data_IF_770193828467
#
_entry.id   IF_770193828467
#
_cell.length_a   1.000
_cell.length_b   1.000
_cell.length_c   1.000
_cell.angle_alpha   90.00
_cell.angle_beta   90.00
_cell.angle_gamma   90.00
#
_symmetry.space_group_name_H-M   'P 1'
#
loop_
_entity.id
_entity.type
_entity.pdbx_description
1 polymer ?
#
# COMPACT_ATOMS: atom_id res chain seq x y z
N UNK A 1 9.22 -48.87 7.00
CA UNK A 1 8.62 -48.00 6.23
C UNK A 1 10.08 -46.65 5.83
N UNK A 2 10.37 -46.60 4.73
CA UNK A 2 11.40 -45.49 4.28
C UNK A 2 10.84 -44.02 4.75
N UNK A 3 12.11 -43.51 5.23
CA UNK A 3 11.70 -42.15 6.06
C UNK A 3 10.69 -40.97 5.13
N UNK A 4 10.82 -41.86 3.93
CA UNK A 4 10.32 -40.47 3.14
C UNK A 4 8.62 -40.86 2.82
N UNK A 5 8.31 -42.30 2.85
CA UNK A 5 7.23 -42.66 3.34
C UNK A 5 5.99 -42.35 4.70
N UNK A 6 6.67 -42.38 5.72
CA UNK A 6 6.25 -41.45 6.73
C UNK A 6 6.18 -39.97 6.51
N UNK A 7 7.08 -39.46 6.05
CA UNK A 7 6.93 -37.85 5.89
C UNK A 7 5.64 -37.65 4.92
N UNK A 8 5.57 -38.37 4.39
CA UNK A 8 3.89 -38.68 3.14
C UNK A 8 3.10 -38.86 4.41
N UNK A 9 2.61 -39.46 4.74
CA UNK A 9 1.79 -39.67 5.85
C UNK A 9 1.61 -39.01 6.95
N UNK A 10 2.65 -38.24 7.44
CA UNK A 10 2.59 -37.55 8.25
C UNK A 10 1.60 -36.00 7.65
N UNK A 11 2.11 -35.55 6.44
CA UNK A 11 1.44 -34.74 5.75
C UNK A 11 -0.26 -34.80 6.08
N UNK A 12 -0.04 -36.00 5.07
CA UNK A 12 -1.74 -36.48 4.65
C UNK A 12 -2.26 -36.19 6.29
N UNK A 13 -1.99 -36.53 6.89
CA UNK A 13 -2.14 -36.82 8.23
C UNK A 13 -3.10 -35.32 8.97
N UNK A 14 -1.73 -34.55 8.75
CA UNK A 14 -2.08 -33.19 8.79
C UNK A 14 -3.14 -32.18 7.92
N UNK A 15 -3.47 -32.66 6.91
CA UNK A 15 -3.96 -32.07 5.92
C UNK A 15 -6.00 -32.61 5.82
N UNK A 16 -5.91 -33.93 6.66
CA UNK A 16 -7.09 -34.35 6.60
C UNK A 16 -7.63 -34.79 7.80
N UNK A 17 -6.64 -34.02 8.84
CA UNK A 17 -7.37 -33.97 10.63
C UNK A 17 -7.09 -35.46 11.37
N UNK A 18 -8.22 -35.77 12.08
CA UNK A 18 -8.48 -36.73 13.07
C UNK A 18 -9.31 -37.72 11.90
N UNK A 19 -10.17 -37.39 11.02
CA UNK A 19 -10.28 -38.21 10.27
C UNK A 19 -9.85 -39.47 9.20
N UNK A 20 -8.52 -38.74 9.16
CA UNK A 20 -7.79 -39.66 8.79
C UNK A 20 -7.09 -40.57 9.44
N UNK A 21 -7.54 -40.77 10.83
CA UNK A 21 -7.27 -42.17 11.28
C UNK A 21 -7.67 -43.79 11.07
N UNK A 22 -8.82 -43.90 10.53
CA UNK A 22 -9.52 -44.73 9.99
C UNK A 22 -8.59 -45.44 8.82
N UNK A 23 -7.87 -44.72 8.17
CA UNK A 23 -7.14 -44.76 6.82
C UNK A 23 -5.85 -45.24 6.73
N UNK A 24 -5.25 -44.70 8.21
CA UNK A 24 -3.77 -44.81 8.42
C UNK A 24 -3.17 -45.62 9.47
N UNK A 25 -2.07 -46.46 9.26
CA UNK A 25 -1.71 -47.61 10.02
C UNK A 25 -1.55 -47.17 11.28
N UNK A 26 -2.09 -47.86 12.18
CA UNK A 26 -1.99 -47.54 13.83
C UNK A 26 -0.04 -47.41 14.02
N UNK A 27 0.48 -47.85 13.28
CA UNK A 27 2.48 -47.89 13.36
C UNK A 27 2.98 -46.71 12.95
N UNK A 28 2.48 -45.88 12.50
CA UNK A 28 2.81 -44.51 11.92
C UNK A 28 2.62 -43.69 13.52
N UNK A 29 2.88 -43.70 14.60
CA UNK A 29 2.72 -42.91 15.76
C UNK A 29 3.39 -41.83 15.05
N UNK A 30 2.74 -40.28 15.72
CA UNK A 30 3.21 -39.45 15.39
C UNK A 30 4.21 -38.82 16.29
N UNK A 31 4.93 -38.21 16.10
CA UNK A 31 5.96 -37.51 17.30
C UNK A 31 5.17 -36.88 18.05
N UNK A 32 5.57 -36.22 19.02
CA UNK A 32 5.08 -35.68 20.19
C UNK A 32 4.77 -33.71 19.39
N UNK A 33 5.68 -33.68 18.74
CA UNK A 33 5.80 -32.34 18.16
C UNK A 33 5.11 -32.33 16.22
N UNK A 34 4.84 -33.47 16.08
CA UNK A 34 3.30 -33.67 14.92
C UNK A 34 2.07 -33.53 15.61
N UNK A 35 1.87 -34.41 16.73
CA UNK A 35 1.02 -34.00 17.37
C UNK A 35 0.38 -33.13 17.93
N UNK A 36 1.27 -31.74 18.30
CA UNK A 36 0.81 -30.79 18.86
C UNK A 36 1.23 -29.87 17.31
N UNK A 37 1.54 -30.10 16.48
CA UNK A 37 1.49 -29.18 15.23
C UNK A 37 0.26 -29.54 14.62
N UNK A 38 -0.46 -31.12 14.35
CA UNK A 38 -2.01 -31.36 14.48
C UNK A 38 -2.78 -30.32 14.77
N UNK A 39 -2.76 -30.89 16.47
CA UNK A 39 -3.43 -30.32 17.52
C UNK A 39 -3.45 -28.32 17.21
N UNK A 40 -3.04 -27.62 16.97
CA UNK A 40 -2.46 -26.37 16.11
C UNK A 40 -3.33 -26.02 15.13
N UNK A 41 -3.52 -27.12 14.24
CA UNK A 41 -3.99 -26.69 12.66
C UNK A 41 -5.33 -26.84 13.33
N UNK A 42 -5.61 -28.16 13.56
CA UNK A 42 -6.87 -28.78 14.54
C UNK A 42 -7.81 -27.17 15.26
N UNK A 43 -7.24 -27.00 16.08
CA UNK A 43 -7.59 -25.51 16.65
C UNK A 43 -8.11 -24.89 15.50
N UNK A 44 -7.15 -24.12 14.70
CA UNK A 44 -7.62 -23.02 13.93
C UNK A 44 -8.97 -23.52 12.70
N UNK A 45 -8.63 -24.16 12.12
CA UNK A 45 -9.15 -25.23 10.68
C UNK A 45 -10.39 -25.78 11.09
N UNK A 46 -10.69 -26.23 12.04
CA UNK A 46 -11.87 -26.62 12.57
C UNK A 46 -13.07 -25.78 13.27
N UNK A 47 -12.72 -25.01 13.50
CA UNK A 47 -13.11 -23.22 13.16
C UNK A 47 -14.52 -23.48 12.50
N UNK A 48 -16.02 -23.32 11.92
CA UNK A 48 -16.74 -22.91 11.28
C UNK A 48 -16.18 -21.47 10.75
N UNK A 49 -16.06 -20.99 9.87
CA UNK A 49 -15.69 -19.56 9.29
C UNK A 49 -17.00 -18.88 8.94
N UNK A 50 -16.86 -18.03 9.70
CA UNK A 50 -18.31 -16.78 9.76
C UNK A 50 -18.79 -16.88 8.88
N UNK A 51 -19.64 -17.31 8.09
CA UNK A 51 -20.51 -17.33 6.98
C UNK A 51 -21.49 -18.67 6.96
N UNK A 52 -21.65 -19.35 7.50
CA UNK A 52 -22.44 -20.56 7.47
C UNK A 52 -23.33 -19.64 8.93
N UNK A 53 -24.73 -20.09 8.24
CA UNK A 53 -26.04 -19.68 8.92
C UNK A 53 -26.35 -20.88 10.11
N UNK A 54 -24.92 -20.33 11.50
CA UNK A 54 -25.37 -21.25 12.90
C UNK A 54 -24.53 -20.60 13.87
N UNK A 55 -24.85 -19.05 14.34
CA UNK A 55 -24.22 -19.02 15.63
C UNK A 55 -25.17 -19.70 16.64
N UNK A 56 -25.32 -20.89 16.88
CA UNK A 56 -25.63 -21.75 17.95
C UNK A 56 -24.43 -21.91 18.06
N UNK A 57 -23.86 -21.15 19.77
CA UNK A 57 -22.75 -22.12 20.79
C UNK A 57 -23.53 -23.73 20.93
N UNK A 58 -22.58 -24.06 19.71
CA UNK A 58 -22.50 -25.58 20.02
C UNK A 58 -21.78 -25.85 21.46
N UNK A 59 -23.03 -25.91 22.42
CA UNK A 59 -22.56 -26.46 23.35
C UNK A 59 -21.36 -26.86 24.14
N UNK A 60 -20.88 -26.33 24.65
CA UNK A 60 -19.05 -26.79 25.42
C UNK A 60 -20.31 -28.01 25.92
N UNK A 61 -20.17 -29.42 25.58
CA UNK A 61 -20.53 -30.35 25.81
C UNK A 61 -19.06 -30.65 26.42
N UNK A 62 -18.55 -30.78 27.26
CA UNK A 62 -16.54 -31.29 28.14
C UNK A 62 -16.61 -32.52 27.44
N UNK A 63 -15.53 -32.45 26.35
CA UNK A 63 -14.43 -33.52 26.02
C UNK A 63 -13.37 -33.74 26.57
N UNK A 64 -12.74 -34.99 27.16
CA UNK A 64 -12.17 -34.77 27.79
C UNK A 64 -10.94 -35.04 27.07
N UNK A 65 -10.95 -34.13 26.04
CA UNK A 65 -9.31 -34.16 25.57
C UNK A 65 -8.43 -33.50 26.04
N UNK A 66 -7.22 -33.47 26.18
CA UNK A 66 -5.91 -32.31 26.94
C UNK A 66 -5.65 -30.97 26.66
N UNK A 67 -6.60 -30.62 27.15
CA UNK A 67 -6.43 -29.01 26.99
C UNK A 67 -6.83 -28.30 25.98
N UNK A 68 -7.95 -27.71 26.16
CA UNK A 68 -8.16 -26.61 24.79
C UNK A 68 -7.40 -25.29 24.82
N UNK A 69 -6.26 -25.30 23.76
CA UNK A 69 -5.88 -24.14 23.59
C UNK A 69 -5.73 -23.08 23.71
N UNK A 70 -5.49 -22.24 24.70
CA UNK A 70 -5.87 -20.43 24.14
C UNK A 70 -5.28 -20.21 23.29
N UNK A 71 -5.82 -19.13 22.69
CA UNK A 71 -4.85 -18.36 21.68
C UNK A 71 -3.37 -18.21 21.97
N UNK A 72 -3.22 -17.21 23.04
CA UNK A 72 -1.99 -17.19 23.50
C UNK A 72 -0.88 -18.71 23.29
N UNK A 73 -1.04 -19.38 23.73
CA UNK A 73 -1.17 -21.07 23.50
C UNK A 73 -0.08 -21.39 22.35
N UNK A 74 -1.81 -21.41 21.45
CA UNK A 74 -2.00 -21.78 19.92
C UNK A 74 -0.62 -20.98 19.04
N UNK A 75 -0.61 -19.80 19.68
CA UNK A 75 0.61 -19.04 18.78
C UNK A 75 1.76 -19.49 19.17
N UNK A 76 2.27 -19.61 20.61
CA UNK A 76 3.64 -20.32 20.85
C UNK A 76 4.24 -21.64 20.94
N UNK A 77 2.69 -22.49 20.34
CA UNK A 77 2.94 -23.56 19.40
C UNK A 77 3.11 -23.45 18.04
N UNK A 78 2.36 -22.58 17.11
CA UNK A 78 3.28 -22.39 15.81
C UNK A 78 4.28 -21.82 15.90
N UNK A 79 4.64 -21.30 16.55
CA UNK A 79 6.05 -20.83 16.15
C UNK A 79 7.26 -21.37 16.75
N UNK A 80 6.61 -22.61 17.65
CA UNK A 80 8.08 -23.30 17.83
C UNK A 80 7.53 -24.41 16.76
N UNK A 81 6.86 -24.98 16.04
CA UNK A 81 6.31 -26.36 15.20
C UNK A 81 6.72 -25.91 13.80
N UNK A 82 6.28 -24.47 13.27
CA UNK A 82 6.45 -24.24 11.88
C UNK A 82 7.33 -23.58 11.40
N UNK A 83 7.50 -23.70 10.11
CA UNK A 83 8.50 -22.77 9.16
C UNK A 83 7.96 -21.44 9.29
N UNK A 84 8.85 -20.44 9.23
CA UNK A 84 8.31 -18.68 9.11
C UNK A 84 7.45 -18.78 7.81
N UNK A 85 7.44 -19.57 6.74
CA UNK A 85 6.51 -19.11 5.70
C UNK A 85 4.79 -19.45 6.14
N UNK A 86 4.74 -20.71 6.94
CA UNK A 86 3.74 -21.28 7.58
C UNK A 86 3.37 -20.75 8.40
N UNK A 87 3.96 -20.21 9.59
CA UNK A 87 3.41 -18.89 11.09
C UNK A 87 2.97 -18.07 9.78
N UNK A 88 3.47 -17.46 8.67
CA UNK A 88 2.85 -16.09 8.34
C UNK A 88 1.50 -16.55 7.64
N UNK A 89 1.26 -17.22 7.27
CA UNK A 89 -0.23 -18.29 6.27
C UNK A 89 -1.42 -18.43 7.55
N UNK A 90 -0.67 -19.29 8.76
CA UNK A 90 -1.54 -19.53 9.50
C UNK A 90 -2.01 -18.04 10.66
N UNK A 91 -1.08 -17.70 10.80
CA UNK A 91 -2.09 -15.91 11.43
C UNK A 91 -2.55 -15.33 10.58
N UNK A 92 -2.29 -15.33 9.46
CA UNK A 92 -3.22 -14.80 8.12
C UNK A 92 -4.47 -15.11 8.39
N UNK A 93 -4.73 -16.56 8.14
CA UNK A 93 -5.86 -17.36 8.05
C UNK A 93 -6.88 -17.35 9.47
N UNK A 94 -5.73 -16.72 10.82
CA UNK A 94 -6.59 -16.51 12.31
C UNK A 94 -7.58 -14.93 12.49
N UNK A 95 -6.42 -14.18 11.50
CA UNK A 95 -6.69 -13.00 11.59
C UNK A 95 -7.85 -12.69 10.44
N UNK A 96 -7.63 -12.72 9.16
CA UNK A 96 -8.78 -12.74 8.60
C UNK A 96 -10.17 -13.68 8.30
N UNK A 97 -9.44 -14.68 8.33
CA UNK A 97 -10.71 -15.73 8.26
C UNK A 97 -11.34 -16.16 9.26
N UNK A 98 -10.70 -16.60 10.44
CA UNK A 98 -11.18 -16.56 11.71
C UNK A 98 -11.70 -15.97 12.75
N UNK A 99 -11.45 -14.37 12.10
CA UNK A 99 -11.27 -13.13 13.28
C UNK A 99 -10.83 -13.37 14.85
N UNK A 100 -9.80 -13.87 15.11
CA UNK A 100 -8.75 -14.34 16.30
C UNK A 100 -8.13 -12.81 16.29
N UNK A 101 -8.57 -12.11 16.71
CA UNK A 101 -8.49 -10.68 17.28
C UNK A 101 -7.62 -10.56 18.70
N UNK A 102 -7.60 -11.38 19.49
CA UNK A 102 -7.22 -11.92 20.87
C UNK A 102 -5.25 -12.07 20.42
N UNK A 103 -5.03 -12.69 18.85
CA UNK A 103 -3.89 -12.83 18.78
C UNK A 103 -2.99 -11.45 18.79
N UNK A 104 -3.39 -9.95 18.40
CA UNK A 104 -3.16 -9.03 18.09
C UNK A 104 -3.46 -8.21 19.44
N UNK A 105 -3.96 -8.54 20.21
CA UNK A 105 -4.48 -7.84 21.61
C UNK A 105 -3.52 -8.45 22.85
N UNK A 106 -2.84 -8.91 22.93
CA UNK A 106 -1.35 -9.46 23.65
C UNK A 106 -0.26 -9.02 23.27
N UNK A 107 0.13 -7.92 24.41
CA UNK A 107 2.06 -7.44 24.23
C UNK A 107 2.87 -8.70 24.13
N UNK A 108 2.62 -9.57 25.16
CA UNK A 108 3.89 -10.35 24.79
C UNK A 108 3.94 -11.49 23.05
N UNK A 109 2.43 -11.52 22.96
CA UNK A 109 2.77 -12.13 21.73
C UNK A 109 2.92 -11.08 20.34
N UNK A 110 2.50 -9.84 20.41
CA UNK A 110 2.74 -8.65 19.50
C UNK A 110 4.35 -8.21 19.27
N UNK A 111 4.93 -8.47 20.62
CA UNK A 111 6.45 -8.58 20.85
C UNK A 111 7.29 -9.29 19.56
N UNK A 112 6.70 -10.75 19.69
CA UNK A 112 7.63 -11.65 19.47
C UNK A 112 6.93 -12.33 17.84
N UNK A 113 5.80 -11.46 17.40
CA UNK A 113 5.19 -11.65 16.08
C UNK A 113 6.11 -10.50 15.14
N UNK A 114 6.79 -11.59 13.65
CA UNK A 114 7.08 -10.76 12.93
C UNK A 114 6.50 -9.67 11.78
N UNK A 115 6.68 -8.26 11.83
CA UNK A 115 5.91 -7.49 11.12
C UNK A 115 5.63 -8.02 9.58
N UNK A 116 4.43 -8.16 9.21
CA UNK A 116 4.03 -8.44 7.99
C UNK A 116 2.80 -7.19 7.72
N UNK A 117 2.32 -7.02 6.17
CA UNK A 117 1.56 -6.55 5.59
C UNK A 117 0.22 -6.88 5.98
N UNK A 118 0.01 -8.11 6.75
CA UNK A 118 -1.40 -8.96 7.47
C UNK A 118 -1.38 -8.59 8.33
N UNK A 119 -0.23 -8.84 9.43
CA UNK A 119 -0.16 -7.74 10.65
C UNK A 119 -1.19 -6.68 10.70
N UNK A 120 -0.12 -5.80 9.93
CA UNK A 120 -0.64 -4.20 9.51
C UNK A 120 -2.40 -4.24 9.78
N UNK A 121 -2.64 -5.13 8.67
CA UNK A 121 -3.99 -4.76 8.31
C UNK A 121 -4.96 -5.54 9.77
N UNK A 122 -4.35 -6.48 10.30
CA UNK A 122 -4.85 -7.06 11.87
C UNK A 122 -5.03 -6.05 12.87
N UNK A 123 -4.13 -4.92 13.04
CA UNK A 123 -3.94 -4.03 14.15
C UNK A 123 -4.80 -2.70 13.28
N UNK A 124 -4.78 -2.83 12.44
CA UNK A 124 -5.48 -1.49 12.00
C UNK A 124 -7.15 -1.82 12.16
N UNK A 125 -7.29 -2.80 12.11
CA UNK A 125 -8.79 -3.31 12.57
C UNK A 125 -9.03 -3.18 13.67
N UNK A 126 -8.44 -3.92 14.42
CA UNK A 126 -8.61 -4.04 16.43
C UNK A 126 -8.16 -3.05 16.85
N UNK A 127 -7.46 -2.26 16.17
CA UNK A 127 -6.64 -1.14 17.24
C UNK A 127 -8.22 -0.18 18.33
N UNK A 128 -9.32 -0.03 17.80
CA UNK A 128 -10.12 -0.05 19.18
C UNK A 128 -10.58 -0.78 20.02
N UNK A 129 -9.88 -1.91 20.15
CA UNK A 129 -10.46 -2.91 21.21
C UNK A 129 -8.72 -2.96 21.77
N UNK A 130 -7.59 -2.42 21.67
CA UNK A 130 -6.17 -2.33 22.49
C UNK A 130 -6.32 -1.40 23.64
N UNK A 131 -5.53 -1.76 24.68
CA UNK A 131 -5.18 -1.05 25.35
C UNK A 131 -3.46 0.11 25.26
N UNK A 132 -3.94 0.98 25.67
CA UNK A 132 -2.92 1.78 25.69
C UNK A 132 -1.34 1.40 25.67
N UNK A 133 -1.24 0.38 26.50
CA UNK A 133 0.39 0.12 26.54
C UNK A 133 0.29 -0.91 25.20
N UNK A 134 -0.31 -1.28 24.21
CA UNK A 134 -0.80 -2.53 23.45
C UNK A 134 -0.33 -2.02 22.46
N UNK A 135 -1.17 -0.43 22.18
CA UNK A 135 -1.22 0.54 20.84
C UNK A 135 0.14 0.67 20.43
N UNK A 136 0.66 1.59 21.60
CA UNK A 136 2.46 1.82 21.51
C UNK A 136 3.22 0.69 21.08
N UNK A 137 2.87 -0.90 21.19
CA UNK A 137 3.95 -1.54 20.74
C UNK A 137 3.51 -1.94 19.60
N UNK A 138 2.28 -1.85 18.98
CA UNK A 138 1.21 -1.79 17.93
C UNK A 138 1.79 -0.68 16.71
N UNK A 139 1.91 0.57 17.23
CA UNK A 139 2.59 1.39 16.42
C UNK A 139 4.12 1.29 16.09
N UNK A 140 4.59 0.83 17.17
CA UNK A 140 6.29 0.68 16.90
C UNK A 140 6.09 -0.57 15.28
N UNK A 141 5.23 -2.01 15.59
CA UNK A 141 5.38 -2.75 14.58
C UNK A 141 5.06 -2.41 13.14
N UNK A 142 3.56 -1.28 12.90
CA UNK A 142 3.64 -0.66 11.99
C UNK A 142 4.27 0.28 11.63
N UNK A 143 5.44 1.03 12.19
CA UNK A 143 6.60 1.30 11.95
C UNK A 143 8.00 1.01 10.94
N UNK A 144 7.43 -0.41 11.61
CA UNK A 144 8.36 -1.24 10.93
C UNK A 144 7.94 -2.04 9.27
N UNK A 145 6.99 -2.34 9.78
CA UNK A 145 6.29 -2.56 8.50
C UNK A 145 6.07 -1.33 7.46
N UNK A 146 5.51 -0.18 7.39
CA UNK A 146 5.68 1.22 6.70
C UNK A 146 7.06 1.16 6.30
N UNK A 147 7.85 1.30 7.13
CA UNK A 147 9.80 1.14 6.71
C UNK A 147 10.00 0.33 5.65
N UNK A 148 9.70 -1.37 5.81
CA UNK A 148 9.75 -1.97 4.90
C UNK A 148 9.24 -1.82 3.13
N UNK A 149 8.09 -1.14 3.30
CA UNK A 149 7.08 -0.87 2.35
C UNK A 149 7.74 0.49 1.51
N UNK A 150 8.29 1.16 2.29
CA UNK A 150 8.82 2.65 1.88
C UNK A 150 10.63 2.26 1.33
N UNK A 151 11.08 1.12 1.83
CA UNK A 151 12.19 1.01 1.81
C UNK A 151 12.41 0.37 -0.02
N UNK A 152 10.98 -0.52 -0.04
CA UNK A 152 10.77 -1.37 -1.52
C UNK A 152 10.39 -0.29 -2.67
N UNK A 153 9.51 0.75 -2.02
CA UNK A 153 9.20 1.70 -3.06
C UNK A 153 9.63 2.91 -3.50
N UNK A 154 10.94 3.11 -2.67
CA UNK A 154 12.00 3.80 -2.82
C UNK A 154 12.88 3.24 -4.09
N UNK A 155 13.22 2.01 -3.62
CA UNK A 155 13.75 1.75 -5.20
C UNK A 155 13.74 1.92 -6.06
N UNK A 156 12.15 1.61 -6.43
CA UNK A 156 11.70 2.01 -7.75
C UNK A 156 11.27 3.13 -8.14
N UNK A 157 10.88 4.59 -7.11
CA UNK A 157 11.02 5.69 -7.35
C UNK A 157 12.31 5.85 -7.64
N UNK A 158 13.56 5.47 -7.25
CA UNK A 158 14.79 5.84 -7.63
C UNK A 158 15.47 6.19 -8.90
N UNK A 159 15.10 4.63 -9.75
CA UNK A 159 15.04 4.38 -10.85
C UNK A 159 14.51 5.32 -11.91
N UNK A 160 13.04 5.78 -11.41
CA UNK A 160 12.22 7.03 -12.02
C UNK A 160 12.55 8.14 -12.06
N UNK A 161 13.39 8.40 -11.03
CA UNK A 161 14.32 10.05 -10.49
C UNK A 161 15.38 10.39 -11.37
N UNK A 162 16.24 9.45 -11.86
CA UNK A 162 17.45 9.38 -13.09
C UNK A 162 16.95 9.97 -14.51
N UNK A 163 16.35 11.35 -14.61
CA UNK A 163 15.94 11.70 -15.67
C UNK A 163 16.84 12.52 -16.19
N UNK A 164 17.30 12.52 -17.40
CA UNK A 164 18.63 13.74 -18.31
C UNK A 164 18.13 14.82 -17.45
N UNK A 165 19.42 15.42 -16.90
CA UNK A 165 19.49 16.98 -16.89
C UNK A 165 19.18 17.51 -17.58
N UNK A 166 18.01 18.41 -18.04
CA UNK A 166 18.00 19.13 -19.42
C UNK A 166 18.92 20.23 -19.33
N UNK A 167 19.98 20.55 -19.84
CA UNK A 167 20.78 21.55 -20.36
C UNK A 167 20.61 22.17 -21.15
N UNK A 168 19.38 23.07 -20.92
CA UNK A 168 19.01 24.32 -21.95
C UNK A 168 19.90 25.26 -21.72
N UNK A 169 19.96 26.03 -22.81
CA UNK A 169 20.67 27.48 -23.08
C UNK A 169 20.29 28.07 -23.06
N UNK A 170 20.58 29.26 -22.52
CA UNK A 170 20.29 30.69 -22.67
C UNK A 170 20.66 31.42 -23.72
N UNK A 171 20.05 32.54 -24.30
CA UNK A 171 20.31 33.30 -25.42
C UNK A 171 21.04 34.90 -24.32
N UNK A 172 20.07 34.88 -23.59
CA UNK A 172 20.26 35.80 -22.30
C UNK A 172 21.74 35.98 -21.82
N UNK A 173 21.98 37.16 -21.91
CA UNK A 173 23.67 37.66 -21.29
C UNK A 173 23.51 37.85 -19.90
N UNK A 174 23.49 37.14 -18.66
CA UNK A 174 23.67 37.15 -17.50
C UNK A 174 25.11 36.88 -17.28
N UNK A 175 25.85 37.71 -16.44
CA UNK A 175 27.30 37.24 -16.09
C UNK A 175 27.17 36.04 -15.27
N UNK A 176 26.05 35.63 -14.41
CA UNK A 176 26.12 34.58 -13.27
C UNK A 176 26.02 33.37 -13.70
N UNK A 177 25.64 33.65 -14.99
CA UNK A 177 25.18 32.09 -15.88
C UNK A 177 26.24 31.82 -16.97
N UNK A 178 27.29 32.75 -16.66
CA UNK A 178 28.61 32.59 -18.20
C UNK A 178 29.05 31.45 -17.82
N UNK A 179 28.70 30.59 -18.88
CA UNK A 179 29.51 29.06 -19.70
C UNK A 179 30.91 29.31 -19.88
N UNK A 180 31.74 29.73 -19.04
CA UNK A 180 32.99 30.21 -19.62
C UNK A 180 34.18 29.09 -20.14
N UNK A 181 33.78 27.45 -20.02
CA UNK A 181 34.46 26.55 -20.09
C UNK A 181 33.93 26.28 -21.90
N UNK A 182 32.71 26.10 -22.28
CA UNK A 182 32.02 25.99 -23.47
C UNK A 182 32.14 26.98 -24.44
N UNK A 183 32.54 28.16 -23.91
CA UNK A 183 32.38 29.28 -24.62
C UNK A 183 34.32 29.18 -25.43
N UNK A 184 35.07 29.48 -24.44
CA UNK A 184 36.64 29.04 -24.43
C UNK A 184 36.34 28.13 -25.68
N UNK A 185 35.91 26.83 -25.38
CA UNK A 185 35.83 25.95 -26.50
C UNK A 185 35.42 26.11 -27.95
N UNK A 186 33.80 26.46 -27.86
CA UNK A 186 33.51 27.03 -29.16
C UNK A 186 33.68 28.43 -29.99
N UNK A 187 35.32 28.90 -29.61
CA UNK A 187 35.16 29.92 -29.85
C UNK A 187 36.98 29.95 -29.89
N UNK A 188 37.53 29.15 -29.92
CA UNK A 188 38.87 28.47 -29.71
C UNK A 188 39.45 28.69 -31.34
N UNK A 189 38.51 28.88 -32.67
CA UNK A 189 38.88 29.11 -34.16
C UNK A 189 39.04 30.84 -34.04
N UNK A 190 38.59 31.17 -33.09
CA UNK A 190 39.46 32.80 -33.22
C UNK A 190 40.43 33.36 -32.19
N UNK A 191 41.57 32.35 -31.71
CA UNK A 191 42.56 32.39 -30.96
C UNK A 191 43.79 32.92 -31.56
N UNK A 192 44.36 33.82 -31.31
CA UNK A 192 45.41 34.82 -31.52
C UNK A 192 46.57 34.56 -30.95
N UNK A 193 47.56 33.71 -31.26
CA UNK A 193 48.84 33.27 -30.55
C UNK A 193 50.18 34.16 -30.86
N UNK A 194 49.77 35.33 -31.21
CA UNK A 194 51.20 36.34 -31.37
C UNK A 194 50.27 37.15 -29.86
N UNK A 195 48.70 37.84 -30.08
CA UNK A 195 48.47 38.42 -28.65
C UNK A 195 48.10 37.90 -27.49
N UNK A 196 48.07 36.50 -27.81
CA UNK A 196 47.13 35.61 -26.52
C UNK A 196 46.30 35.80 -25.65
N UNK A 197 45.52 36.18 -27.08
CA UNK A 197 43.72 36.71 -26.21
C UNK A 197 42.99 35.66 -27.88
N UNK A 198 41.65 35.62 -26.90
CA UNK A 198 40.70 34.62 -27.69
C UNK A 198 39.93 35.85 -27.86
N UNK A 199 39.04 35.64 -29.08
CA UNK A 199 38.11 36.81 -29.36
C UNK A 199 36.69 35.84 -29.37
N UNK A 200 35.92 36.13 -28.38
CA UNK A 200 34.58 35.43 -28.14
C UNK A 200 33.64 36.13 -28.29
N UNK A 201 33.24 35.33 -30.16
CA UNK A 201 32.04 35.84 -30.79
C UNK A 201 30.63 35.16 -30.61
N UNK A 202 30.60 34.20 -29.65
CA UNK A 202 28.97 33.72 -29.20
C UNK A 202 29.26 33.09 -28.04
N UNK A 203 29.42 34.39 -26.47
CA UNK A 203 29.17 33.61 -25.37
C UNK A 203 28.10 32.84 -25.54
N UNK A 204 28.36 31.94 -24.25
CA UNK A 204 27.53 30.51 -23.78
C UNK A 204 27.02 31.35 -22.95
N UNK A 205 25.67 30.77 -22.28
CA UNK A 205 25.26 30.94 -21.04
C UNK A 205 24.21 29.79 -20.91
N UNK A 206 24.31 29.40 -19.54
CA UNK A 206 23.23 28.43 -19.03
C UNK A 206 22.25 28.82 -18.31
N UNK A 207 21.21 27.91 -19.13
CA UNK A 207 20.02 28.48 -18.56
C UNK A 207 19.59 28.23 -16.98
N UNK A 208 19.58 29.15 -16.46
CA UNK A 208 19.47 29.44 -14.73
C UNK A 208 17.94 29.82 -15.43
N UNK A 209 16.83 29.22 -15.91
CA UNK A 209 15.43 28.76 -16.04
C UNK A 209 15.37 28.37 -14.54
N UNK A 210 15.62 28.61 -13.24
CA UNK A 210 14.92 28.14 -12.22
C UNK A 210 12.97 28.50 -12.73
N UNK A 211 12.87 27.50 -13.62
CA UNK A 211 11.70 27.19 -14.03
C UNK A 211 11.48 26.88 -12.49
N UNK A 212 10.18 27.79 -11.77
CA UNK A 212 9.90 27.06 -10.44
C UNK A 212 9.27 26.01 -11.38
N UNK A 213 9.61 25.20 -10.66
CA UNK A 213 9.08 23.52 -11.08
C UNK A 213 8.13 23.68 -10.81
N UNK A 214 7.02 23.88 -12.10
CA UNK A 214 5.74 24.21 -11.94
C UNK A 214 5.37 23.03 -11.29
N UNK A 215 4.99 22.96 -10.07
CA UNK A 215 5.19 21.77 -9.09
C UNK A 215 3.80 20.86 -9.67
N UNK A 216 4.15 19.62 -9.94
CA UNK A 216 2.97 18.83 -10.40
C UNK A 216 2.42 18.21 -8.98
N UNK A 217 0.74 18.70 -9.41
CA UNK A 217 -0.03 18.12 -8.16
C UNK A 217 -0.50 17.09 -8.15
N UNK A 218 -0.42 16.07 -7.23
CA UNK A 218 -1.13 15.01 -7.17
C UNK A 218 -1.83 15.19 -5.94
N UNK A 219 -2.83 14.22 -6.00
CA UNK A 219 -4.31 14.65 -4.98
C UNK A 219 -4.75 13.40 -5.09
N UNK A 220 -4.43 12.60 -3.67
CA UNK A 220 -5.16 11.16 -3.42
C UNK A 220 -6.13 11.13 -2.77
N UNK A 221 -7.04 10.52 -3.34
CA UNK A 221 -8.53 10.42 -2.88
C UNK A 221 -8.77 8.91 -2.16
N UNK A 222 -8.61 8.53 -1.01
CA UNK A 222 -8.65 6.91 -1.08
C UNK A 222 -10.08 6.62 -0.18
N UNK A 223 -10.50 5.81 -0.60
CA UNK A 223 -11.57 5.32 0.31
C UNK A 223 -11.26 4.04 1.69
N UNK A 224 -12.20 4.75 2.48
CA UNK A 224 -11.61 4.33 3.77
C UNK A 224 -12.71 2.57 4.37
N UNK A 225 -13.27 2.53 3.36
CA UNK A 225 -13.99 1.48 3.62
C UNK A 225 -13.25 0.26 4.07
N UNK A 226 -13.89 -0.90 4.51
CA UNK A 226 -13.50 -1.85 5.55
C UNK A 226 -13.02 -3.02 3.94
N UNK A 227 -13.45 -3.20 3.06
CA UNK A 227 -13.04 -3.73 1.53
C UNK A 227 -11.80 -3.30 1.34
N UNK A 228 -11.46 -1.69 1.57
CA UNK A 228 -10.07 -0.55 0.56
C UNK A 228 -8.95 -0.33 1.54
N UNK A 229 -9.02 -1.41 2.91
CA UNK A 229 -7.82 -1.20 4.01
C UNK A 229 -6.42 -1.23 3.42
N UNK A 230 -6.21 -1.94 2.44
CA UNK A 230 -5.41 -2.59 1.77
C UNK A 230 -4.83 -1.80 0.70
N UNK A 231 -5.93 -0.87 -0.18
CA UNK A 231 -5.35 -0.03 -1.04
C UNK A 231 -4.96 1.36 0.31
N UNK A 232 -5.57 1.82 1.43
CA UNK A 232 -5.14 2.74 2.54
C UNK A 232 -4.01 2.55 2.91
N UNK A 233 -3.35 1.67 3.35
CA UNK A 233 -2.21 1.45 3.55
C UNK A 233 -1.27 1.67 2.53
N UNK A 234 -1.14 1.04 1.85
CA UNK A 234 -0.11 1.48 0.12
C UNK A 234 -0.58 2.66 -0.25
N UNK A 235 -1.65 3.32 -0.48
CA UNK A 235 -1.88 4.75 -0.53
C UNK A 235 -1.18 5.97 0.34
N UNK A 236 -1.21 5.59 1.09
CA UNK A 236 -0.59 6.28 2.85
C UNK A 236 1.13 6.27 2.38
N UNK A 237 1.41 4.83 1.94
CA UNK A 237 3.17 5.00 1.95
C UNK A 237 3.39 5.69 0.52
N UNK A 238 2.42 5.24 -0.79
CA UNK A 238 2.69 6.31 -1.83
C UNK A 238 2.78 7.41 -1.62
N UNK A 239 1.92 7.96 -0.84
CA UNK A 239 1.79 9.58 -0.37
C UNK A 239 3.34 10.34 -0.02
N UNK A 240 3.63 9.03 1.36
CA UNK A 240 4.80 9.24 2.13
C UNK A 240 6.01 9.56 0.79
N UNK A 241 5.71 8.73 -0.14
CA UNK A 241 7.51 8.59 -1.02
C UNK A 241 7.43 9.64 -1.78
N UNK A 242 5.74 10.10 -2.37
CA UNK A 242 5.88 10.90 -3.36
C UNK A 242 6.39 12.66 -2.76
N UNK A 243 6.05 12.43 -1.80
CA UNK A 243 6.57 13.91 -0.72
C UNK A 243 7.51 14.15 -0.62
N UNK A 244 8.48 13.12 -0.72
CA UNK A 244 9.81 13.00 -0.88
C UNK A 244 10.47 13.64 -2.38
N UNK A 245 9.79 13.79 -3.18
CA UNK A 245 10.13 14.07 -4.53
C UNK A 245 10.07 15.56 -4.86
N UNK A 246 11.24 15.99 -5.42
CA UNK A 246 11.40 17.44 -5.84
C UNK A 246 10.31 17.60 -6.82
N UNK A 247 9.79 18.84 -6.71
CA UNK A 247 8.96 19.59 -7.42
C UNK A 247 7.42 18.91 -7.63
N UNK A 248 7.11 17.82 -6.79
CA UNK A 248 6.04 17.52 -6.45
C UNK A 248 4.95 17.90 -5.08
N UNK A 249 4.00 18.30 -5.16
CA UNK A 249 3.33 18.60 -4.24
C UNK A 249 2.05 17.64 -4.45
N UNK A 250 2.36 17.25 -2.90
CA UNK A 250 0.96 15.87 -2.73
C UNK A 250 -0.32 15.92 -1.94
N UNK A 251 -1.47 15.64 -2.12
CA UNK A 251 -2.63 16.17 -1.13
C UNK A 251 -2.73 14.40 -0.79
N UNK A 252 -3.00 14.13 0.25
CA UNK A 252 -3.78 12.71 0.84
C UNK A 252 -5.10 12.90 1.21
N UNK A 253 -5.93 12.68 0.48
CA UNK A 253 -7.60 13.07 1.42
C UNK A 253 -7.86 11.72 1.52
N UNK A 254 -8.39 11.28 2.82
CA UNK A 254 -9.20 10.08 2.70
C UNK A 254 -10.56 10.45 3.42
N UNK A 255 -11.46 9.25 3.02
CA UNK A 255 -13.28 9.64 3.24
C UNK A 255 -13.91 8.38 3.03
N UNK A 256 -15.05 8.96 3.90
CA UNK A 256 -15.88 7.53 4.09
C UNK A 256 -17.29 8.36 3.96
N UNK A 257 -18.15 9.17 4.43
CA UNK A 257 -19.36 9.76 4.38
C UNK A 257 -18.61 11.64 4.50
N UNK A 258 -17.62 11.41 5.38
CA UNK A 258 -16.84 12.97 4.78
C UNK A 258 -15.14 13.01 4.82
N UNK A 259 -15.26 14.06 4.20
CA UNK A 259 -13.10 13.89 3.34
C UNK A 259 -12.78 14.73 4.74
N UNK A 260 -11.47 13.65 4.74
CA UNK A 260 -10.59 14.47 5.79
C UNK A 260 -8.90 14.46 4.73
N UNK A 261 -8.83 15.90 5.28
CA UNK A 261 -7.30 16.26 4.29
C UNK A 261 -6.24 15.66 5.40
N UNK A 262 -5.40 14.66 5.24
CA UNK A 262 -4.42 14.42 5.84
C UNK A 262 -3.07 14.57 5.40
N UNK A 263 -2.94 15.79 4.50
CA UNK A 263 -2.13 16.20 3.48
C UNK A 263 -0.54 16.71 4.49
N UNK A 264 -1.15 17.09 5.79
CA UNK A 264 -0.13 17.97 6.88
C UNK A 264 0.67 16.57 7.20
N UNK A 265 0.14 15.47 7.46
CA UNK A 265 0.54 14.08 8.33
C UNK A 265 1.22 13.23 7.12
N UNK A 266 1.26 13.74 5.98
CA UNK A 266 1.67 12.79 5.05
C UNK A 266 3.38 12.22 5.00
N UNK A 267 3.98 13.19 6.18
CA UNK A 267 5.53 12.59 6.37
C UNK A 267 5.67 11.64 7.44
N UNK A 268 4.79 11.20 8.35
CA UNK A 268 4.16 10.22 9.63
C UNK A 268 3.10 9.34 8.96
N UNK A 269 3.46 8.53 7.87
CA UNK A 269 2.33 7.73 6.95
C UNK A 269 2.21 6.67 8.23
N UNK A 270 2.55 6.25 9.30
CA UNK A 270 2.11 5.60 10.78
C UNK A 270 1.21 6.62 11.33
N UNK A 271 1.17 7.96 11.48
CA UNK A 271 0.10 8.40 12.36
C UNK A 271 -1.31 8.74 11.23
N UNK A 272 -0.96 8.49 10.07
CA UNK A 272 -2.17 8.86 8.90
C UNK A 272 -2.98 7.11 9.46
N UNK A 273 -2.20 6.41 9.32
CA UNK A 273 -2.70 5.30 9.14
C UNK A 273 -3.63 4.91 10.60
N UNK A 274 -2.97 5.46 11.82
CA UNK A 274 -3.33 5.20 12.98
C UNK A 274 -4.66 6.16 12.92
N UNK A 275 -4.90 7.05 12.12
CA UNK A 275 -6.72 7.50 12.50
C UNK A 275 -6.99 7.15 11.45
N UNK A 276 -7.34 6.92 10.51
CA UNK A 276 -8.22 5.64 9.41
C UNK A 276 -9.15 4.72 10.42
N UNK A 277 -10.30 5.35 10.62
CA UNK A 277 -11.55 4.52 11.30
C UNK A 277 -12.50 3.57 10.19
N UNK A 278 -12.17 2.51 10.56
CA UNK A 278 -12.76 1.86 9.40
C UNK A 278 -14.40 1.99 9.88
N UNK A 279 -15.24 2.01 8.77
CA UNK A 279 -16.77 1.83 8.40
C UNK A 279 -17.57 3.17 8.70
N UNK A 280 -18.71 3.06 7.98
CA UNK A 280 -19.33 4.20 7.46
C UNK A 280 -20.02 3.91 5.78
N UNK A 281 -20.91 5.06 5.19
CA UNK A 281 -21.08 5.23 3.79
C UNK A 281 -19.99 5.36 3.04
N UNK A 282 -20.16 5.22 1.22
CA UNK A 282 -19.45 6.01 0.54
C UNK A 282 -19.76 7.19 0.03
N UNK A 283 -19.10 8.00 -0.01
CA UNK A 283 -19.35 9.46 -0.40
C UNK A 283 -18.22 9.72 -1.90
N UNK A 284 -17.92 9.13 -2.66
CA UNK A 284 -17.18 9.13 -3.93
C UNK A 284 -17.10 10.96 -4.72
N UNK A 285 -18.51 11.04 -4.89
CA UNK A 285 -18.77 12.48 -5.54
C UNK A 285 -18.27 13.34 -4.41
N UNK A 286 -18.98 13.71 -3.36
CA UNK A 286 -17.96 14.95 -2.53
C UNK A 286 -16.66 14.83 -2.45
N UNK A 287 -16.18 13.20 -2.24
CA UNK A 287 -14.81 13.22 -2.20
C UNK A 287 -13.59 14.28 -3.60
N UNK A 288 -13.96 13.87 -4.64
CA UNK A 288 -13.90 14.62 -6.04
C UNK A 288 -14.36 15.99 -5.72
N UNK A 289 -15.68 16.54 -5.66
CA UNK A 289 -15.88 17.90 -5.37
C UNK A 289 -14.49 18.51 -4.39
N UNK A 290 -14.39 17.94 -3.40
CA UNK A 290 -13.23 18.19 -2.13
C UNK A 290 -12.26 18.41 -3.05
N UNK A 291 -11.29 17.32 -3.41
CA UNK A 291 -9.80 16.96 -4.48
C UNK A 291 -10.15 18.55 -5.65
N UNK A 292 -11.29 18.55 -6.35
CA UNK A 292 -11.68 19.50 -7.26
C UNK A 292 -11.16 20.89 -6.95
N UNK A 293 -11.52 21.41 -5.44
CA UNK A 293 -11.65 22.52 -4.77
C UNK A 293 -10.16 22.33 -4.75
N UNK A 294 -9.05 21.77 -4.72
CA UNK A 294 -7.46 22.05 -4.00
C UNK A 294 -6.74 21.93 -5.26
N UNK A 295 -7.46 22.01 -6.58
CA UNK A 295 -6.57 22.04 -8.06
C UNK A 295 -6.21 23.66 -8.14
N UNK A 296 -4.70 23.55 -8.36
CA UNK A 296 -4.18 24.88 -8.15
C UNK A 296 -4.26 25.03 -10.07
N UNK A 297 -3.23 23.92 -10.53
CA UNK A 297 -2.92 23.71 -12.13
C UNK A 297 -3.34 23.15 -12.90
N UNK A 298 -4.94 22.59 -13.15
CA UNK A 298 -5.28 22.11 -13.94
C UNK A 298 -4.75 20.59 -14.87
N UNK A 299 -3.88 21.40 -15.85
CA UNK A 299 -3.25 21.02 -16.83
C UNK A 299 -1.92 20.12 -16.55
N UNK A 300 -1.56 19.84 -14.90
CA UNK A 300 -0.30 19.87 -14.30
C UNK A 300 -0.39 18.96 -12.58
N UNK A 301 -2.50 18.93 -12.65
CA UNK A 301 -2.90 17.99 -11.41
C UNK A 301 -2.90 16.63 -12.18
N UNK A 302 -2.75 15.72 -11.28
CA UNK A 302 -3.09 14.35 -11.15
C UNK A 302 -4.04 14.21 -10.29
N UNK A 303 -5.18 13.48 -10.84
CA UNK A 303 -6.10 13.06 -9.45
C UNK A 303 -6.61 11.84 -9.18
N UNK A 304 -6.02 11.04 -8.26
CA UNK A 304 -6.16 9.49 -8.09
C UNK A 304 -7.58 9.47 -7.10
N UNK A 305 -8.17 8.53 -7.85
CA UNK A 305 -9.27 7.81 -6.96
C UNK A 305 -8.73 6.93 -6.72
N UNK A 306 -9.09 6.11 -5.28
CA UNK A 306 -8.85 4.71 -4.98
C UNK A 306 -10.27 4.08 -4.66
N UNK A 307 -10.89 3.52 -4.91
CA UNK A 307 -12.55 2.98 -4.16
C UNK A 307 -12.79 1.95 -5.41
N UNK A 308 -13.10 1.12 -4.41
CA UNK A 308 -13.89 0.13 -4.90
C UNK A 308 -15.43 0.84 -6.36
N UNK A 309 -15.28 1.64 -6.18
CA UNK A 309 -16.49 2.53 -6.76
C UNK A 309 -17.69 1.82 -6.64
N UNK A 310 -18.24 1.49 -5.71
CA UNK A 310 -19.57 1.14 -5.17
C UNK A 310 -20.18 2.47 -4.34
N UNK A 311 -20.30 3.56 -5.17
CA UNK A 311 -20.72 4.76 -4.60
C UNK A 311 -22.37 4.90 -3.79
N UNK A 312 -22.37 5.63 -2.36
CA UNK A 312 -23.62 5.41 -1.93
C UNK A 312 -24.29 6.07 -1.88
N UNK A 313 -23.46 7.47 -2.80
CA UNK A 313 -24.80 9.08 -3.11
C UNK A 313 -25.33 8.64 -4.88
N UNK A 314 -25.58 9.48 -5.26
CA UNK A 314 -25.69 9.94 -6.47
C UNK A 314 -24.57 9.75 -7.69
N UNK A 315 -24.69 8.55 -8.62
CA UNK A 315 -23.25 8.28 -9.27
C UNK A 315 -23.28 9.29 -10.14
N UNK A 316 -24.11 10.22 -10.62
CA UNK A 316 -24.68 11.52 -11.47
C UNK A 316 -23.67 12.53 -10.80
N UNK A 317 -23.49 13.10 -9.36
CA UNK A 317 -22.54 14.04 -9.09
C UNK A 317 -21.15 13.76 -9.38
N UNK A 318 -20.93 12.35 -9.12
CA UNK A 318 -19.43 11.60 -9.53
C UNK A 318 -18.81 12.08 -10.90
N UNK A 319 -20.08 11.50 -11.79
CA UNK A 319 -19.39 11.56 -13.50
C UNK A 319 -19.50 12.98 -13.64
N UNK A 320 -20.22 13.92 -13.48
CA UNK A 320 -20.59 15.41 -13.58
C UNK A 320 -19.13 16.25 -13.31
N UNK A 321 -18.18 15.95 -12.18
CA UNK A 321 -17.01 16.49 -11.67
C UNK A 321 -16.48 16.01 -12.10
N UNK A 322 -16.24 14.32 -12.80
CA UNK A 322 -14.92 13.96 -13.56
C UNK A 322 -14.59 14.56 -15.01
N UNK A 323 -16.22 14.77 -15.19
CA UNK A 323 -16.00 15.04 -16.55
C UNK A 323 -15.26 16.43 -16.69
N UNK A 324 -16.13 17.67 -15.47
CA UNK A 324 -15.71 18.70 -15.47
C UNK A 324 -13.83 19.02 -15.29
N UNK A 325 -14.07 17.94 -14.20
CA UNK A 325 -11.45 18.17 -13.88
C UNK A 325 -11.21 17.88 -15.43
N UNK A 326 -12.05 16.65 -16.28
CA UNK A 326 -11.03 16.11 -17.46
C UNK A 326 -11.02 17.19 -18.50
N UNK A 327 -12.45 17.91 -18.76
CA UNK A 327 -12.43 19.05 -19.46
C UNK A 327 -12.05 20.57 -19.01
N UNK A 328 -11.15 20.31 -17.76
CA UNK A 328 -10.14 21.54 -17.33
C UNK A 328 -8.57 21.07 -17.74
N UNK A 329 -8.70 20.02 -17.87
CA UNK A 329 -7.75 18.91 -18.49
C UNK A 329 -6.55 18.59 -17.34
N UNK A 330 -7.01 18.38 -15.93
CA UNK A 330 -6.83 17.06 -14.74
C UNK A 330 -6.39 16.17 -15.58
N UNK A 331 -5.77 15.06 -15.09
CA UNK A 331 -5.29 14.28 -15.38
C UNK A 331 -6.17 13.13 -14.35
N UNK A 332 -7.42 12.70 -14.61
CA UNK A 332 -8.34 11.59 -13.83
C UNK A 332 -7.78 10.19 -13.64
N UNK A 333 -7.15 9.41 -12.78
CA UNK A 333 -7.11 8.30 -12.53
C UNK A 333 -7.85 7.62 -11.28
N UNK A 334 -8.69 6.85 -11.82
CA UNK A 334 -9.57 5.62 -11.38
C UNK A 334 -8.92 4.40 -10.98
N UNK A 335 -8.36 3.80 -9.26
CA UNK A 335 -7.98 2.83 -9.06
C UNK A 335 -8.99 1.81 -8.44
N UNK A 336 -9.37 0.62 -8.94
CA UNK A 336 -10.28 0.17 -8.26
C UNK A 336 -9.72 -0.71 -6.91
N UNK A 337 -8.34 -1.15 -7.05
CA UNK A 337 -7.63 -1.67 -6.13
C UNK A 337 -6.18 -1.18 -5.94
N UNK A 338 -5.62 -0.86 -4.98
CA UNK A 338 -3.79 -0.38 -5.03
C UNK A 338 -3.10 -1.97 -4.41
N UNK A 339 -3.79 -3.14 -4.53
CA UNK A 339 -2.98 -4.26 -4.19
C UNK A 339 -1.91 -5.27 -5.24
N UNK A 340 -1.19 -6.56 -4.42
CA UNK A 340 -0.04 -6.72 -5.33
C UNK A 340 -0.93 -7.42 -6.12
N UNK A 341 -1.85 -7.97 -6.11
CA UNK A 341 -2.63 -9.16 -6.94
C UNK A 341 -3.92 -8.40 -7.77
N UNK A 342 -4.15 -7.14 -8.04
CA UNK A 342 -4.54 -6.43 -9.03
C UNK A 342 -6.23 -7.29 -9.61
N UNK A 343 -6.62 -7.51 -8.91
CA UNK A 343 -8.12 -8.57 -8.95
C UNK A 343 -8.68 -7.96 -8.30
N UNK A 344 -9.78 -6.58 -8.39
CA UNK A 344 -10.70 -6.16 -7.71
C UNK A 344 -11.65 -5.82 -8.56
N UNK A 345 -12.96 -6.54 -7.39
CA UNK A 345 -14.16 -6.29 -7.55
C UNK A 345 -14.21 -5.24 -7.28
N UNK A 346 -15.07 -4.09 -8.32
CA UNK A 346 -15.61 -3.25 -8.36
C UNK A 346 -16.73 -3.11 -9.46
N UNK A 347 -17.50 -1.87 -9.35
CA UNK A 347 -18.53 -1.30 -10.68
C UNK A 347 -18.16 -1.29 -11.49
N UNK A 348 -18.22 -1.87 -12.16
CA UNK A 348 -18.07 -2.04 -13.65
C UNK A 348 -18.71 -0.89 -14.52
N UNK A 349 -20.26 -0.80 -14.28
CA UNK A 349 -20.57 0.60 -15.18
C UNK A 349 -20.50 1.51 -14.65
N UNK A 350 -20.08 1.59 -13.62
CA UNK A 350 -19.83 3.36 -13.16
C UNK A 350 -18.35 3.87 -13.46
N UNK A 351 -17.18 2.48 -13.50
CA UNK A 351 -15.81 2.91 -14.04
C UNK A 351 -15.90 3.66 -15.91
N UNK A 352 -16.85 2.76 -16.38
CA UNK A 352 -17.15 2.62 -17.89
C UNK A 352 -17.22 4.22 -17.91
N UNK A 353 -18.36 4.48 -16.96
CA UNK A 353 -19.17 6.04 -17.07
C UNK A 353 -17.68 7.39 -17.02
N UNK A 354 -16.84 6.92 -16.08
CA UNK A 354 -15.97 7.51 -15.89
C UNK A 354 -14.85 7.52 -17.36
N UNK A 355 -14.65 6.33 -17.59
CA UNK A 355 -13.38 6.18 -18.61
C UNK A 355 -14.35 7.01 -19.67
N UNK A 356 -16.01 6.44 -20.28
CA UNK A 356 -16.70 7.22 -21.38
C UNK A 356 -16.20 8.83 -21.76
N UNK A 357 -15.94 9.54 -19.93
CA UNK A 357 -15.24 11.03 -20.17
C UNK A 357 -14.43 11.51 -19.86
N UNK A 358 -13.56 10.72 -20.10
CA UNK A 358 -11.91 10.57 -20.35
C UNK A 358 -10.64 10.29 -18.96
N UNK A 359 -11.45 9.83 -17.82
CA UNK A 359 -10.77 9.37 -16.87
C UNK A 359 -10.04 7.93 -17.27
N UNK A 360 -9.32 7.68 -16.50
CA UNK A 360 -8.70 6.23 -16.98
C UNK A 360 -8.49 5.39 -15.48
N UNK A 361 -9.44 4.05 -16.07
CA UNK A 361 -9.95 3.07 -14.36
C UNK A 361 -9.06 1.74 -14.72
N UNK A 362 -8.57 1.39 -13.58
CA UNK A 362 -7.84 0.33 -13.66
C UNK A 362 -7.61 -0.17 -12.64
N UNK A 363 -6.50 -1.31 -12.54
CA UNK A 363 -6.03 -2.17 -11.07
C UNK A 363 -4.24 -1.47 -11.46
N UNK A 364 -3.77 -0.95 -10.39
CA UNK A 364 -2.36 -1.00 -10.65
C UNK A 364 -1.83 -0.68 -9.09
N UNK A 365 -0.90 -1.77 -9.12
CA UNK A 365 0.08 -1.99 -7.91
C UNK A 365 0.99 -0.91 -7.71
N UNK A 366 1.39 -0.34 -6.35
CA UNK A 366 1.99 0.80 -5.58
C UNK A 366 3.01 1.35 -6.80
N UNK A 367 3.89 0.57 -7.08
CA UNK A 367 5.01 0.51 -7.85
C UNK A 367 4.67 1.41 -9.04
N UNK A 368 3.66 0.80 -9.80
CA UNK A 368 3.45 1.07 -11.50
C UNK A 368 2.33 2.25 -10.83
N UNK A 369 1.58 2.94 -10.26
CA UNK A 369 1.42 4.51 -9.82
C UNK A 369 2.35 5.47 -9.71
N UNK A 370 3.28 4.87 -8.97
CA UNK A 370 4.15 5.89 -9.05
C UNK A 370 5.35 5.85 -10.57
N UNK A 371 5.62 5.01 -10.82
CA UNK A 371 5.86 5.19 -12.69
C UNK A 371 5.27 5.39 -13.39
N UNK A 372 4.03 5.97 -12.95
CA UNK A 372 2.95 6.36 -14.22
C UNK A 372 3.19 7.74 -13.74
N UNK A 373 3.20 8.42 -12.30
CA UNK A 373 3.31 9.95 -12.30
C UNK A 373 3.95 10.18 -12.51
N UNK A 374 5.55 9.26 -12.37
CA UNK A 374 6.86 9.88 -12.83
C UNK A 374 7.21 10.25 -13.89
N UNK A 375 6.37 9.42 -14.87
CA UNK A 375 6.34 9.32 -16.52
C UNK A 375 5.81 10.88 -16.91
N UNK A 376 4.08 11.00 -16.43
CA UNK A 376 3.73 12.02 -16.48
C UNK A 376 4.52 13.34 -16.17
N UNK A 377 4.76 13.57 -14.99
CA UNK A 377 5.95 14.38 -14.35
C UNK A 377 6.99 14.85 -15.67
N UNK A 378 7.84 14.18 -15.83
CA UNK A 378 9.02 14.33 -17.15
C UNK A 378 8.37 14.53 -18.67
N UNK A 379 7.06 14.33 -18.63
CA UNK A 379 6.64 14.85 -19.73
C UNK A 379 6.28 16.91 -20.20
#
# INVERSE_FOLDING_TARGET
>A
MSGSDRARLVRWRLVLGEASDAATDPRAALTADELAADAALSWLYDRTPAGGEDREVRDRAGDLSPSALTVPQWINEVHRLFPKSTIEQLERDAVLTYEIHEVVTNPDVLARIEPSETLLQAVLHTKHLMNPEVLALARELVAKVVRQLMEKLAVRVAKARYGTRLRARSRLACARDFDAKQTIRSNLDGWDPVRRRLLIRRPLFFSRTKRAMDRWQVILLVDESGSMLGSVIHAAVTAACLWGLPGVKTHLCIFDTEVVDLTAQVTDPVEVLMKVQLGGGTDIGKAVAYGASLVEAPRRTILVIISDFFEGASPHVLVANVKQLVEQGVTVLGLAALDEQANPAYDRDLARRLVQHGAHVGAMTPGELVGFIADKVRR
#
